data_IF_926357330698
#
_entry.id   IF_926357330698
#
_cell.length_a   1.000
_cell.length_b   1.000
_cell.length_c   1.000
_cell.angle_alpha   90.00
_cell.angle_beta   90.00
_cell.angle_gamma   90.00
#
_symmetry.space_group_name_H-M   'P 1'
#
loop_
_entity.id
_entity.type
_entity.pdbx_description
1 polymer ?
#
# COMPACT_ATOMS: atom_id res chain seq x y z
N UNK A 1 -6.06 22.96 2.48
CA UNK A 1 -5.09 22.45 3.84
C UNK A 1 -4.14 21.78 3.91
N UNK A 2 -2.70 22.74 3.70
CA UNK A 2 -1.77 21.57 3.60
C UNK A 2 -1.37 20.58 4.88
N UNK A 3 -0.63 19.84 4.49
CA UNK A 3 -0.78 18.09 5.33
C UNK A 3 0.38 18.92 6.48
N UNK A 4 1.67 20.04 5.81
CA UNK A 4 3.12 20.82 6.41
C UNK A 4 1.94 21.82 7.51
N UNK A 5 1.18 22.84 7.06
CA UNK A 5 0.03 23.61 8.04
C UNK A 5 -0.09 22.88 9.14
N UNK A 6 -0.57 21.25 9.32
CA UNK A 6 -0.74 20.46 10.70
C UNK A 6 0.04 20.18 10.82
N UNK A 7 1.51 20.37 10.78
CA UNK A 7 2.65 20.07 11.71
C UNK A 7 2.93 21.44 12.75
N UNK A 8 2.37 22.47 12.43
CA UNK A 8 2.08 23.46 13.66
C UNK A 8 1.11 23.05 14.36
N UNK A 9 0.48 22.03 15.41
CA UNK A 9 -0.13 22.01 16.55
C UNK A 9 -1.74 21.00 15.85
N UNK A 10 -2.13 20.46 14.76
CA UNK A 10 -3.20 19.93 14.21
C UNK A 10 -2.75 18.31 13.94
N UNK A 11 -3.84 17.29 14.04
CA UNK A 11 -3.48 16.18 13.76
C UNK A 11 -3.50 16.35 11.93
N UNK A 12 -2.39 14.81 12.21
CA UNK A 12 -1.95 14.46 10.89
C UNK A 12 -2.18 13.35 9.87
N UNK A 13 -3.59 13.60 9.21
CA UNK A 13 -3.75 12.49 8.62
C UNK A 13 -3.41 11.62 8.00
N UNK A 14 -3.27 10.36 7.92
CA UNK A 14 -2.19 9.46 7.05
C UNK A 14 -3.02 8.02 6.70
N UNK A 15 -3.12 7.68 5.22
CA UNK A 15 -4.09 6.87 4.93
C UNK A 15 -3.14 5.63 4.34
N UNK A 16 -3.08 4.37 4.58
CA UNK A 16 -2.30 3.61 4.51
C UNK A 16 -3.05 1.98 3.69
N UNK A 17 -2.96 1.54 2.47
CA UNK A 17 -3.43 -0.09 1.77
C UNK A 17 -2.31 -0.76 2.19
N UNK A 18 -2.53 -1.91 3.32
CA UNK A 18 -1.48 -2.77 3.48
C UNK A 18 -2.32 -3.95 2.88
N UNK A 19 -1.56 -4.50 2.03
CA UNK A 19 -1.62 -5.69 1.41
C UNK A 19 -0.24 -6.56 0.99
N UNK A 20 0.03 -7.23 0.82
CA UNK A 20 1.14 -8.26 0.30
C UNK A 20 1.11 -8.26 -1.14
N UNK A 21 1.87 -8.31 -2.22
CA UNK A 21 1.80 -8.92 -3.51
C UNK A 21 0.54 -9.83 -3.91
N UNK A 22 -0.09 -9.37 -5.26
CA UNK A 22 -0.69 -9.82 -5.45
C UNK A 22 -2.26 -9.90 -4.98
N UNK A 23 -2.45 -8.99 -3.69
CA UNK A 23 -4.13 -8.93 -3.73
C UNK A 23 -4.59 -7.64 -3.82
N UNK A 24 -4.72 -7.95 -5.57
CA UNK A 24 -5.49 -6.49 -6.34
C UNK A 24 -5.37 -4.98 -5.62
N UNK A 25 -4.31 -4.95 -4.98
CA UNK A 25 -3.59 -3.45 -4.31
C UNK A 25 -3.83 -2.59 -5.80
N UNK A 26 -3.63 -3.19 -6.89
CA UNK A 26 -2.81 -1.80 -8.22
C UNK A 26 -4.70 -1.93 -8.28
N UNK A 27 -5.79 -2.70 -8.23
CA UNK A 27 -7.16 -2.59 -9.07
C UNK A 27 -7.62 -1.59 -7.43
N UNK A 28 -7.22 -1.57 -6.55
CA UNK A 28 -7.93 -0.78 -5.14
C UNK A 28 -7.54 0.59 -5.59
N UNK A 29 -6.56 0.55 -6.00
CA UNK A 29 -5.96 2.41 -5.99
C UNK A 29 -6.90 2.36 -7.68
N UNK A 30 -6.75 2.25 -8.41
CA UNK A 30 -7.46 2.36 -9.51
C UNK A 30 -8.97 2.52 -9.05
N UNK A 31 -9.58 2.21 -8.26
CA UNK A 31 -10.91 2.40 -8.14
C UNK A 31 -10.83 3.34 -7.13
N UNK A 32 -10.07 4.11 -6.23
CA UNK A 32 -9.91 4.89 -5.43
C UNK A 32 -9.79 6.42 -6.17
N UNK A 33 -8.87 6.22 -7.40
CA UNK A 33 -8.50 7.37 -8.49
C UNK A 33 -9.99 7.94 -9.19
N UNK A 34 -10.97 7.07 -8.93
CA UNK A 34 -12.28 7.16 -9.19
C UNK A 34 -12.81 8.29 -8.69
N UNK A 35 -12.78 8.25 -7.21
CA UNK A 35 -13.38 9.11 -6.23
C UNK A 35 -12.64 10.67 -6.77
N UNK A 36 -13.54 11.99 -6.65
CA UNK A 36 -12.94 13.26 -6.80
C UNK A 36 -11.70 13.57 -5.63
N UNK A 37 -12.11 13.15 -4.39
CA UNK A 37 -11.09 13.64 -3.04
C UNK A 37 -9.95 12.33 -2.84
N UNK A 38 -10.16 11.25 -3.91
CA UNK A 38 -9.10 10.32 -2.90
C UNK A 38 -7.44 10.55 -4.30
N UNK A 39 -6.82 9.55 -4.30
CA UNK A 39 -5.79 9.39 -5.21
C UNK A 39 -4.53 8.53 -4.21
N UNK A 40 -4.67 7.73 -5.34
CA UNK A 40 -3.68 6.65 -4.80
C UNK A 40 -3.06 6.39 -6.36
N UNK A 41 -1.27 6.01 -6.34
CA UNK A 41 -0.39 5.64 -7.01
C UNK A 41 -0.13 4.40 -7.19
N UNK A 42 -0.88 3.59 -6.42
CA UNK A 42 -0.38 1.98 -6.43
C UNK A 42 0.88 1.74 -5.80
N UNK A 43 1.37 0.88 -6.25
CA UNK A 43 2.90 0.25 -5.18
C UNK A 43 4.24 1.27 -5.88
N UNK A 44 4.22 2.53 -5.62
CA UNK A 44 4.96 4.16 -5.54
C UNK A 44 6.16 3.86 -4.90
N UNK A 45 6.89 3.55 -5.00
CA UNK A 45 8.62 4.42 -4.26
C UNK A 45 8.83 5.76 -4.96
N UNK A 46 8.66 7.06 -4.18
CA UNK A 46 9.50 8.10 -4.52
C UNK A 46 10.35 7.72 -4.58
N UNK A 47 10.75 7.19 -6.02
CA UNK A 47 12.62 6.80 -6.10
C UNK A 47 12.75 7.22 -7.75
N UNK A 48 13.63 7.90 -8.18
CA UNK A 48 14.26 8.20 -9.29
C UNK A 48 14.76 6.87 -9.92
N UNK A 49 15.60 6.02 -9.58
CA UNK A 49 15.78 4.70 -9.75
C UNK A 49 15.04 3.62 -10.57
N UNK A 50 13.91 3.46 -9.65
CA UNK A 50 13.27 2.15 -9.84
C UNK A 50 12.54 2.11 -10.62
N UNK A 51 11.69 2.92 -11.39
CA UNK A 51 11.04 1.95 -12.81
C UNK A 51 11.38 2.89 -14.08
N UNK A 52 12.66 3.59 -14.25
CA UNK A 52 12.49 4.64 -15.73
C UNK A 52 12.14 4.00 -16.69
N UNK A 53 11.80 2.86 -17.01
CA UNK A 53 11.39 2.46 -17.94
C UNK A 53 10.10 1.35 -18.06
N UNK A 54 9.64 1.27 -16.44
CA UNK A 54 8.22 0.94 -16.40
C UNK A 54 7.40 1.21 -16.77
N UNK A 55 5.98 1.35 -17.66
CA UNK A 55 5.18 1.98 -17.66
C UNK A 55 3.98 2.31 -16.80
N UNK A 56 3.75 3.44 -16.91
CA UNK A 56 2.32 4.13 -16.09
C UNK A 56 1.24 4.00 -16.43
N UNK A 57 0.28 3.93 -15.95
CA UNK A 57 -0.93 3.79 -16.19
C UNK A 57 -1.86 5.02 -17.54
N UNK A 58 -0.86 5.44 -17.57
CA UNK A 58 -1.59 6.62 -18.74
C UNK A 58 -0.24 5.89 -20.02
N UNK A 59 0.22 4.74 -19.86
CA UNK A 59 1.16 4.25 -21.06
C UNK A 59 2.60 4.77 -21.69
N UNK A 60 3.28 5.82 -20.84
CA UNK A 60 3.81 6.35 -21.10
C UNK A 60 4.45 5.71 -20.30
N UNK A 61 6.33 5.63 -20.35
CA UNK A 61 6.93 5.46 -19.55
C UNK A 61 7.58 6.15 -18.37
N UNK A 62 7.75 5.78 -17.32
CA UNK A 62 7.62 6.88 -16.17
C UNK A 62 8.62 8.10 -16.17
N UNK A 63 9.70 7.73 -17.18
CA UNK A 63 10.92 9.17 -17.14
C UNK A 63 9.94 9.91 -18.12
N UNK A 64 9.35 9.45 -19.19
CA UNK A 64 8.71 10.18 -20.22
C UNK A 64 7.19 11.00 -20.45
N UNK A 65 6.59 10.58 -18.39
CA UNK A 65 5.28 10.66 -17.83
C UNK A 65 5.34 11.97 -17.55
N UNK A 66 4.73 12.93 -18.62
CA UNK A 66 4.77 14.30 -17.59
C UNK A 66 4.73 14.23 -16.19
N UNK A 67 3.60 13.96 -15.88
CA UNK A 67 3.48 13.89 -14.29
C UNK A 67 4.25 13.55 -13.18
N UNK A 68 4.89 11.91 -13.68
CA UNK A 68 6.44 11.75 -13.05
C UNK A 68 7.24 12.82 -12.96
N UNK A 69 7.23 13.31 -13.91
CA UNK A 69 8.18 14.55 -14.49
C UNK A 69 8.11 15.57 -13.48
N UNK A 70 6.15 16.17 -13.61
CA UNK A 70 6.50 17.03 -12.34
C UNK A 70 6.84 16.58 -11.42
N UNK A 71 6.35 15.52 -10.69
CA UNK A 71 6.51 15.17 -9.21
C UNK A 71 8.20 15.51 -8.74
N UNK A 72 8.87 14.50 -9.62
CA UNK A 72 10.38 15.00 -9.66
C UNK A 72 10.62 16.36 -9.40
N UNK A 73 10.34 17.11 -10.28
CA UNK A 73 10.66 18.88 -10.22
C UNK A 73 10.42 18.95 -8.80
N UNK A 74 8.67 19.00 -8.59
CA UNK A 74 8.28 19.49 -6.95
C UNK A 74 9.33 19.27 -6.24
N UNK A 75 9.78 17.92 -5.89
CA UNK A 75 10.07 17.06 -4.92
C UNK A 75 11.70 17.34 -4.62
N UNK A 76 12.29 17.64 -5.25
CA UNK A 76 13.79 18.45 -5.87
C UNK A 76 14.32 17.27 -5.68
N UNK A 77 15.06 16.85 -6.68
CA UNK A 77 14.56 14.99 -6.97
C UNK A 77 16.19 15.26 -6.57
N UNK A 78 17.32 16.07 -6.35
CA UNK A 78 18.43 15.19 -5.99
C UNK A 78 18.51 15.19 -4.15
N UNK A 79 17.72 15.74 -3.65
CA UNK A 79 17.40 16.05 -2.33
C UNK A 79 16.71 14.05 -1.78
N UNK A 80 15.93 14.07 -3.08
CA UNK A 80 15.31 12.47 -2.62
C UNK A 80 16.07 11.57 -3.16
N UNK A 81 17.32 11.61 -3.97
CA UNK A 81 18.35 10.95 -4.69
C UNK A 81 18.78 10.26 -3.25
N UNK A 82 19.64 11.34 -2.13
CA UNK A 82 20.57 11.44 -0.68
C UNK A 82 19.70 11.10 0.27
N UNK A 83 18.46 10.99 0.09
CA UNK A 83 17.77 10.37 1.94
C UNK A 83 17.29 9.15 2.04
N UNK A 84 17.48 8.94 3.28
CA UNK A 84 17.17 7.90 3.45
C UNK A 84 15.43 6.84 3.76
N UNK A 85 14.82 7.94 3.00
CA UNK A 85 13.23 7.95 2.40
C UNK A 85 13.28 6.54 2.11
N UNK A 86 14.05 5.89 1.40
CA UNK A 86 14.28 4.52 1.03
C UNK A 86 14.12 3.37 1.97
N UNK A 87 13.64 3.74 2.90
CA UNK A 87 13.64 2.79 4.47
C UNK A 87 12.97 1.66 3.37
N UNK A 88 13.24 0.61 3.68
CA UNK A 88 13.38 -0.56 2.59
C UNK A 88 12.22 -1.23 2.65
N UNK A 89 11.45 -1.37 1.47
CA UNK A 89 10.66 -2.13 1.18
C UNK A 89 11.23 -3.13 0.03
N UNK A 90 12.45 -2.73 -0.51
CA UNK A 90 13.17 -3.65 -1.58
C UNK A 90 14.61 -3.17 -1.68
N UNK A 91 15.14 -4.58 -1.26
CA UNK A 91 16.37 -4.83 -1.51
C UNK A 91 17.65 -4.40 -2.62
N UNK A 92 17.02 -3.91 -3.72
CA UNK A 92 18.20 -3.51 -4.90
C UNK A 92 19.19 -2.02 -5.05
N UNK A 93 18.52 -1.58 -4.82
CA UNK A 93 18.89 -0.03 -4.74
C UNK A 93 20.37 0.49 -4.43
N UNK A 94 21.36 0.16 -3.82
CA UNK A 94 22.41 0.40 -3.41
C UNK A 94 23.16 -0.06 -2.29
N UNK A 95 24.61 -0.14 -2.13
CA UNK A 95 25.14 -0.39 -0.88
C UNK A 95 25.01 0.13 0.23
N UNK A 96 24.63 1.67 0.54
CA UNK A 96 24.33 1.97 1.44
C UNK A 96 22.78 1.96 1.77
N UNK A 97 22.06 1.17 1.32
CA UNK A 97 20.22 0.75 1.11
C UNK A 97 20.88 -0.46 2.45
N UNK A 98 21.82 -1.47 2.31
CA UNK A 98 21.86 -2.69 2.93
C UNK A 98 22.05 -2.45 4.45
N UNK A 99 23.00 -1.51 4.39
CA UNK A 99 23.21 -0.61 6.54
C UNK A 99 21.90 -0.57 6.16
N UNK A 100 21.52 0.55 6.06
CA UNK A 100 20.41 1.70 6.28
C UNK A 100 19.05 0.36 6.31
N UNK A 101 18.89 -0.38 5.79
CA UNK A 101 17.86 -1.40 5.37
C UNK A 101 17.88 -2.79 6.80
N UNK A 102 19.01 -2.80 7.29
CA UNK A 102 19.64 -3.51 8.43
C UNK A 102 18.73 -2.42 9.93
N UNK A 103 19.39 -1.48 9.87
CA UNK A 103 18.53 -0.91 10.80
C UNK A 103 17.24 -0.77 10.84
N UNK A 104 17.02 -0.34 9.70
CA UNK A 104 15.17 -0.20 9.51
C UNK A 104 14.49 -1.42 10.04
N UNK A 105 15.06 -2.38 9.50
CA UNK A 105 13.75 -3.92 9.96
C UNK A 105 14.78 -4.21 11.62
N UNK A 106 15.88 -4.05 11.75
CA UNK A 106 16.02 -4.07 13.12
C UNK A 106 15.06 -2.86 14.32
N UNK A 107 15.08 -1.82 13.76
CA UNK A 107 14.10 -0.47 14.24
C UNK A 107 12.89 -0.97 14.39
N UNK A 108 12.14 -1.54 13.22
CA UNK A 108 10.71 -2.05 12.91
C UNK A 108 10.89 -3.39 13.97
N UNK A 109 11.79 -4.42 14.22
CA UNK A 109 11.28 -5.38 15.01
C UNK A 109 11.88 -4.83 16.14
N UNK A 110 12.25 -3.83 16.59
CA UNK A 110 12.34 -3.25 18.04
C UNK A 110 10.88 -2.69 18.42
N UNK A 111 10.34 -2.15 17.51
CA UNK A 111 9.04 -1.18 17.72
C UNK A 111 7.74 -1.91 17.60
N UNK A 112 8.09 -3.47 17.27
CA UNK A 112 6.82 -4.44 17.40
C UNK A 112 7.19 -5.02 19.16
N UNK A 113 8.40 -4.74 19.66
CA UNK A 113 8.38 -5.10 20.95
C UNK A 113 7.94 -4.02 22.01
N UNK A 114 8.71 -3.10 21.57
CA UNK A 114 9.25 -1.92 22.55
C UNK A 114 8.22 -1.00 22.12
N UNK A 115 7.72 -0.56 21.22
CA UNK A 115 6.64 0.33 20.61
C UNK A 115 7.17 2.01 19.89
N UNK A 116 6.20 2.39 19.11
CA UNK A 116 6.93 3.20 18.27
C UNK A 116 7.90 3.98 18.63
N UNK A 117 8.28 4.62 19.93
CA UNK A 117 9.36 5.57 20.54
C UNK A 117 10.52 5.16 19.58
N UNK A 118 10.82 3.88 20.00
CA UNK A 118 12.62 2.94 19.30
C UNK A 118 12.61 4.17 18.28
N UNK A 119 12.01 4.62 17.15
CA UNK A 119 12.57 5.55 16.15
C UNK A 119 12.94 6.70 16.66
N UNK A 120 12.85 6.99 17.70
CA UNK A 120 13.51 8.50 18.24
C UNK A 120 15.55 8.30 18.54
N UNK A 121 15.75 7.42 18.15
CA UNK A 121 17.31 6.50 18.29
C UNK A 121 17.61 6.91 16.52
N UNK A 122 17.00 7.17 15.68
CA UNK A 122 17.69 7.69 14.23
C UNK A 122 17.31 8.79 14.16
N UNK A 123 17.88 10.52 14.40
CA UNK A 123 16.80 11.31 14.38
C UNK A 123 17.16 12.15 13.53
N UNK A 124 18.40 11.85 12.50
CA UNK A 124 18.94 12.83 11.41
C UNK A 124 17.42 12.09 9.95
N UNK A 125 17.70 10.92 9.83
CA UNK A 125 16.35 10.12 8.90
C UNK A 125 15.75 10.03 9.01
N UNK A 126 15.06 10.39 10.30
CA UNK A 126 13.80 10.49 10.90
C UNK A 126 12.96 11.74 10.56
N UNK A 127 13.46 13.05 10.24
CA UNK A 127 13.17 14.46 10.12
C UNK A 127 13.31 14.55 8.15
N UNK A 128 13.98 14.01 7.80
CA UNK A 128 14.05 14.17 6.46
C UNK A 128 12.67 12.98 5.74
N UNK A 129 12.70 11.92 6.27
CA UNK A 129 11.24 10.95 5.96
C UNK A 129 10.66 11.55 6.22
N UNK A 130 10.04 11.99 7.69
CA UNK A 130 9.01 12.77 7.99
C UNK A 130 8.55 13.36 6.65
N UNK A 131 9.29 14.76 6.73
CA UNK A 131 9.21 15.99 5.59
C UNK A 131 8.76 15.58 4.71
N UNK A 132 10.06 14.53 3.87
CA UNK A 132 9.43 13.92 2.49
C UNK A 132 8.57 13.41 2.48
N UNK A 133 7.93 12.38 3.29
CA UNK A 133 6.73 11.75 3.06
C UNK A 133 5.78 12.60 3.32
N UNK A 134 5.67 13.66 4.17
CA UNK A 134 4.30 14.06 3.73
C UNK A 134 4.09 15.07 2.62
N UNK A 135 5.45 15.90 1.84
CA UNK A 135 5.36 16.96 0.92
C UNK A 135 4.97 15.63 -0.28
N UNK A 136 5.47 14.84 -0.59
CA UNK A 136 5.08 14.22 -1.58
C UNK A 136 3.62 13.99 -1.73
N UNK A 137 3.00 13.28 -0.36
CA UNK A 137 1.29 13.25 -0.26
C UNK A 137 0.90 14.91 -0.79
N UNK A 138 1.74 15.63 -0.21
CA UNK A 138 0.97 16.82 -0.66
C UNK A 138 1.04 17.43 -2.04
N UNK A 139 1.92 16.91 -2.96
CA UNK A 139 2.70 17.25 -4.02
C UNK A 139 1.95 16.01 -5.53
N UNK A 140 1.40 14.94 -4.95
CA UNK A 140 0.55 13.93 -5.35
C UNK A 140 -1.26 14.91 -5.39
N UNK A 141 -1.30 14.94 -4.28
CA UNK A 141 -3.06 15.84 -3.74
C UNK A 141 -2.97 16.98 -4.98
N UNK A 142 -2.32 17.86 -4.73
CA UNK A 142 -2.42 19.47 -5.94
C UNK A 142 -2.32 18.85 -7.21
N UNK A 143 -1.34 17.73 -7.83
CA UNK A 143 -1.28 17.29 -9.03
C UNK A 143 -2.90 16.79 -9.39
N UNK A 144 -3.17 15.59 -8.50
CA UNK A 144 -4.00 14.90 -8.95
C UNK A 144 -5.86 15.69 -8.49
N UNK A 145 -5.75 17.02 -8.04
CA UNK A 145 -6.67 17.91 -7.60
C UNK A 145 -7.67 17.04 -6.22
N UNK A 146 -6.82 16.04 -5.37
CA UNK A 146 -7.33 15.94 -4.72
C UNK A 146 -7.52 16.17 -2.95
N UNK A 147 -7.98 15.38 -2.28
CA UNK A 147 -7.90 16.07 -0.77
C UNK A 147 -7.29 15.16 0.31
N UNK A 148 -7.18 13.73 -0.23
CA UNK A 148 -6.47 12.24 0.46
C UNK A 148 -5.62 11.70 -0.24
N UNK A 149 -4.36 11.71 -0.07
CA UNK A 149 -3.15 10.62 -0.96
C UNK A 149 -4.01 9.45 0.18
N UNK A 150 -4.27 8.40 -0.46
CA UNK A 150 -3.83 6.87 0.28
C UNK A 150 -2.55 6.14 -0.47
N UNK A 151 -1.52 5.95 0.61
CA UNK A 151 -0.44 5.10 0.52
C UNK A 151 -0.84 4.02 0.37
N UNK A 152 -0.09 3.47 -1.06
CA UNK A 152 -0.11 1.80 -1.30
C UNK A 152 1.32 1.34 -1.62
N UNK A 153 2.37 1.81 -0.32
CA UNK A 153 3.56 1.37 -0.44
C UNK A 153 3.76 -0.20 0.19
N UNK A 154 2.78 -0.22 1.00
CA UNK A 154 2.82 -1.60 1.47
C UNK A 154 3.98 -1.94 2.63
N UNK A 155 4.79 -0.31 3.57
CA UNK A 155 5.79 -0.48 4.57
C UNK A 155 4.82 -0.40 5.78
N UNK A 156 5.39 -1.49 6.76
CA UNK A 156 5.41 -0.93 7.74
C UNK A 156 6.01 -0.21 8.79
N UNK A 157 7.44 -0.69 8.51
CA UNK A 157 8.79 0.37 8.72
C UNK A 157 8.46 2.01 8.66
N UNK A 158 7.60 2.45 7.25
CA UNK A 158 7.09 3.55 7.04
C UNK A 158 6.39 4.11 8.09
N UNK A 159 4.78 2.84 8.10
CA UNK A 159 3.61 3.29 8.75
C UNK A 159 4.17 3.48 10.55
N UNK A 160 5.25 2.37 11.20
CA UNK A 160 5.74 2.83 12.51
C UNK A 160 6.53 3.94 12.94
N UNK A 161 7.05 4.52 11.73
CA UNK A 161 8.37 5.68 11.85
C UNK A 161 7.26 6.84 11.91
N UNK A 162 6.67 7.00 11.19
CA UNK A 162 5.39 8.01 10.83
C UNK A 162 4.89 8.43 12.69
N UNK A 163 4.27 7.15 13.18
CA UNK A 163 3.87 6.84 14.05
C UNK A 163 4.64 7.57 15.48
N UNK A 164 6.04 6.72 14.97
CA UNK A 164 6.90 7.70 15.90
C UNK A 164 7.25 8.64 16.18
N UNK A 165 7.21 9.46 14.88
CA UNK A 165 7.46 11.06 14.93
C UNK A 165 6.67 11.53 15.06
N UNK A 166 5.47 11.84 14.92
CA UNK A 166 4.10 12.22 14.92
C UNK A 166 3.67 12.47 16.17
N UNK A 167 3.60 10.95 16.76
CA UNK A 167 3.47 10.91 18.14
C UNK A 167 1.80 11.07 18.34
N UNK A 168 1.23 11.71 19.04
CA UNK A 168 -0.06 11.35 19.28
C UNK A 168 -0.58 12.92 18.11
N UNK A 169 -0.14 12.91 17.69
CA UNK A 169 -0.93 14.12 16.24
C UNK A 169 -0.74 13.15 14.76
N UNK A 170 -0.12 11.52 15.11
CA UNK A 170 -0.97 10.72 13.90
C UNK A 170 -2.16 10.07 14.12
N UNK A 171 -3.23 10.40 12.59
CA UNK A 171 -4.11 9.81 12.67
C UNK A 171 -3.57 8.90 11.38
N UNK A 172 -3.88 7.74 12.02
CA UNK A 172 -3.41 6.66 10.87
C UNK A 172 -4.89 5.71 10.54
N UNK A 173 -4.85 5.61 9.51
CA UNK A 173 -5.80 5.14 8.80
C UNK A 173 -5.36 3.82 8.17
N UNK A 174 -5.55 2.80 7.91
CA UNK A 174 -4.89 1.19 7.77
C UNK A 174 -6.23 0.80 6.88
N UNK A 175 -6.17 0.43 5.48
CA UNK A 175 -6.65 -0.26 4.84
C UNK A 175 -6.57 -1.29 4.83
N UNK A 176 -6.34 -2.72 5.15
CA UNK A 176 -5.99 -3.94 5.51
C UNK A 176 -6.82 -4.71 4.61
N UNK A 177 -6.20 -5.09 3.15
CA UNK A 177 -6.78 -4.94 2.12
C UNK A 177 -5.87 -6.90 1.99
N UNK A 178 -7.43 -7.89 2.37
CA UNK A 178 -7.32 -8.99 2.11
C UNK A 178 -7.78 -10.28 0.90
N UNK A 179 -7.58 -11.19 0.81
CA UNK A 179 -7.73 -11.50 -0.04
C UNK A 179 -7.61 -13.43 0.22
N UNK A 180 -8.49 -14.51 -1.02
CA UNK A 180 -8.43 -15.95 -0.42
C UNK A 180 -7.20 -16.06 -0.64
N UNK A 181 -6.25 -16.87 0.16
CA UNK A 181 -5.07 -17.46 0.56
C UNK A 181 -4.38 -18.70 -0.49
N UNK A 182 -5.94 -19.36 -1.60
CA UNK A 182 -5.69 -19.84 -2.33
C UNK A 182 -5.55 -19.18 -3.74
N UNK A 183 -6.34 -18.16 -3.89
CA UNK A 183 -5.35 -17.27 -4.91
C UNK A 183 -4.59 -16.40 -4.44
N UNK A 184 -3.90 -16.21 -3.59
CA UNK A 184 -2.78 -16.11 -3.29
C UNK A 184 -1.68 -16.89 -4.11
N UNK A 185 -1.58 -18.11 -3.25
CA UNK A 185 -0.63 -19.28 -3.69
C UNK A 185 -0.64 -18.68 -5.26
N UNK A 186 -1.78 -19.59 -6.10
CA UNK A 186 -1.78 -20.00 -7.33
C UNK A 186 -1.24 -18.22 -8.21
N UNK A 187 -1.09 -17.01 -7.57
CA UNK A 187 -0.49 -15.91 -8.04
C UNK A 187 0.80 -16.15 -7.78
N UNK A 188 1.19 -16.03 -6.69
CA UNK A 188 2.45 -16.82 -6.18
C UNK A 188 3.55 -17.77 -6.87
N UNK A 189 2.74 -18.57 -7.08
CA UNK A 189 2.85 -20.13 -8.10
C UNK A 189 3.49 -19.61 -9.32
N UNK A 190 2.81 -18.61 -10.22
CA UNK A 190 3.06 -18.21 -11.61
C UNK A 190 4.52 -17.56 -11.45
N UNK A 191 4.74 -16.98 -10.41
CA UNK A 191 5.95 -16.29 -10.53
C UNK A 191 7.01 -16.88 -10.03
N UNK A 192 6.68 -18.30 -9.16
CA UNK A 192 7.68 -18.70 -8.26
C UNK A 192 7.56 -20.31 -8.93
N UNK A 193 7.91 -20.94 -9.26
CA UNK A 193 7.20 -22.56 -9.61
C UNK A 193 7.56 -23.29 -8.57
N UNK A 194 9.05 -23.47 -7.94
CA UNK A 194 8.97 -23.62 -6.73
C UNK A 194 8.40 -23.67 -5.38
N UNK A 195 7.52 -22.69 -5.09
CA UNK A 195 6.29 -22.25 -4.32
C UNK A 195 5.75 -23.64 -3.69
N UNK A 196 5.99 -24.00 -2.24
CA UNK A 196 4.84 -24.71 -1.87
C UNK A 196 3.58 -24.28 -1.32
N UNK A 197 2.54 -25.05 -1.45
CA UNK A 197 1.26 -24.52 -0.53
C UNK A 197 1.66 -23.96 0.98
N UNK A 198 2.32 -24.75 1.95
CA UNK A 198 2.89 -24.47 2.92
C UNK A 198 3.41 -23.26 3.04
N UNK A 199 4.22 -23.02 1.83
CA UNK A 199 5.29 -21.86 2.22
C UNK A 199 4.72 -20.62 2.20
N UNK A 200 3.51 -20.52 1.64
CA UNK A 200 3.23 -19.75 0.69
C UNK A 200 1.60 -18.99 1.83
N UNK A 201 1.09 -20.32 2.23
CA UNK A 201 0.08 -20.06 3.28
C UNK A 201 0.90 -19.25 4.19
N UNK A 202 2.07 -19.35 4.94
CA UNK A 202 2.65 -19.03 5.99
C UNK A 202 3.15 -18.05 5.56
N UNK A 203 3.38 -16.87 4.46
CA UNK A 203 4.09 -15.95 4.49
C UNK A 203 2.40 -14.67 4.22
N UNK A 204 1.38 -15.62 3.51
CA UNK A 204 0.43 -14.76 3.53
C UNK A 204 -0.51 -14.63 5.41
N UNK A 205 -0.16 -15.60 6.01
CA UNK A 205 -0.16 -15.55 7.58
C UNK A 205 0.36 -14.77 8.14
N UNK A 206 1.31 -14.53 8.10
CA UNK A 206 2.35 -13.58 8.57
C UNK A 206 2.75 -12.09 8.40
N UNK A 207 2.09 -12.08 7.17
CA UNK A 207 1.90 -10.26 6.78
C UNK A 207 0.75 -10.05 7.07
N UNK A 208 -0.52 -10.57 6.83
CA UNK A 208 -2.18 -10.49 7.54
C UNK A 208 -1.55 -10.23 9.03
N UNK A 209 -0.98 -11.31 10.32
CA UNK A 209 -0.77 -11.08 11.66
C UNK A 209 -0.16 -9.54 11.59
N UNK A 210 0.82 -9.45 11.05
CA UNK A 210 1.14 -7.80 11.48
C UNK A 210 0.56 -6.89 10.75
N UNK A 211 -0.64 -7.01 9.96
CA UNK A 211 -1.63 -5.74 9.30
C UNK A 211 -2.87 -6.09 10.65
N UNK A 212 -2.81 -7.04 11.13
CA UNK A 212 -4.05 -6.89 12.34
C UNK A 212 -3.62 -6.25 13.65
N UNK A 213 -2.20 -6.64 13.64
CA UNK A 213 -1.45 -5.84 15.27
C UNK A 213 -1.83 -4.55 14.94
N UNK A 214 -1.36 -3.82 13.83
CA UNK A 214 -1.49 -2.25 13.42
C UNK A 214 -2.57 -1.93 14.44
N UNK A 215 -3.86 -2.97 15.01
CA UNK A 215 -5.10 -2.24 15.19
C UNK A 215 -4.41 -1.51 16.75
N UNK A 216 -3.59 -1.93 17.31
CA UNK A 216 -3.21 -1.83 18.58
C UNK A 216 -2.74 0.16 18.46
N UNK A 217 -1.89 0.40 17.35
CA UNK A 217 -1.99 1.46 17.12
C UNK A 217 -2.41 2.68 16.50
N UNK A 218 -3.14 1.77 15.64
CA UNK A 218 -4.66 2.83 15.25
C UNK A 218 -5.31 3.18 15.86
N UNK A 219 -5.82 2.22 16.57
CA UNK A 219 -7.30 2.34 17.13
C UNK A 219 -8.48 1.65 16.79
N UNK A 220 -9.74 1.13 17.00
CA UNK A 220 -10.62 0.50 16.12
C UNK A 220 -10.82 1.27 15.03
N UNK A 221 -11.24 2.88 15.32
CA UNK A 221 -11.68 3.40 13.83
C UNK A 221 -10.56 3.57 12.89
N UNK A 222 -9.25 3.67 13.12
CA UNK A 222 -8.44 3.90 12.36
C UNK A 222 -7.96 2.19 11.47
N UNK A 223 -8.66 1.17 11.63
CA UNK A 223 -8.72 -0.16 11.11
C UNK A 223 -10.09 -0.29 10.14
N UNK A 224 -9.76 -0.39 8.90
CA UNK A 224 -11.08 -1.16 7.77
C UNK A 224 -9.84 -2.51 7.33
N UNK A 225 -11.06 -3.63 7.29
CA UNK A 225 -10.46 -5.20 6.68
C UNK A 225 -11.52 -5.02 5.29
N UNK A 226 -10.58 -5.30 4.12
CA UNK A 226 -11.32 -5.26 2.92
C UNK A 226 -11.36 -6.19 2.99
N UNK A 227 -12.23 -7.44 2.10
CA UNK A 227 -11.95 -8.39 1.45
C UNK A 227 -11.79 -8.41 -0.05
N UNK A 228 -10.91 -8.82 -0.97
CA UNK A 228 -10.94 -8.69 -2.46
C UNK A 228 -12.38 -9.02 -3.08
N UNK A 229 -12.91 -10.08 -2.37
CA UNK A 229 -14.05 -10.99 -2.90
C UNK A 229 -15.65 -9.78 -2.44
N UNK A 230 -15.48 -8.90 -1.76
CA UNK A 230 -16.22 -8.08 -1.11
C UNK A 230 -16.61 -7.42 -2.42
N UNK A 231 -15.23 -6.59 -3.06
CA UNK A 231 -15.26 -5.64 -4.32
C UNK A 231 -15.90 -6.82 -5.12
N UNK A 232 -15.42 -8.10 -5.60
CA UNK A 232 -16.10 -8.35 -6.52
C UNK A 232 -17.77 -9.00 -6.19
N UNK A 233 -18.44 -9.20 -5.30
CA UNK A 233 -19.86 -9.99 -5.22
C UNK A 233 -20.83 -8.48 -5.21
N UNK A 234 -20.21 -7.26 -4.33
CA UNK A 234 -20.56 -6.01 -4.02
C UNK A 234 -19.84 -4.88 -4.28
N UNK A 235 -19.08 -4.77 -5.07
CA UNK A 235 -18.34 -3.50 -5.24
C UNK A 235 -18.90 -2.05 -4.65
N UNK A 236 -20.04 -1.48 -4.82
CA UNK A 236 -20.50 -0.34 -4.14
C UNK A 236 -20.80 -0.08 -3.18
N UNK A 237 -21.21 -1.24 -2.47
CA UNK A 237 -21.81 -1.13 -0.99
C UNK A 237 -19.85 -1.24 -0.11
N UNK A 238 -18.83 -2.38 -0.69
CA UNK A 238 -17.37 -2.04 -0.48
C UNK A 238 -17.05 -1.08 -0.81
N UNK A 239 -17.42 -0.42 -1.51
CA UNK A 239 -16.30 0.78 -1.88
C UNK A 239 -17.22 1.94 -1.09
N UNK A 240 -18.57 2.31 -0.83
CA UNK A 240 -19.19 3.01 0.20
C UNK A 240 -19.15 2.90 1.84
N UNK A 241 -18.78 2.06 2.14
CA UNK A 241 -18.23 1.43 3.11
C UNK A 241 -16.98 2.04 3.33
N UNK A 242 -15.68 1.71 2.54
CA UNK A 242 -14.38 2.52 2.72
C UNK A 242 -14.54 3.95 2.33
N UNK A 243 -14.99 4.85 1.86
CA UNK A 243 -15.32 5.65 1.53
C UNK A 243 -16.30 6.53 3.03
N UNK A 244 -16.73 5.80 3.38
CA UNK A 244 -16.97 6.50 5.03
C UNK A 244 -16.40 6.33 6.48
N UNK A 245 -15.37 5.24 5.83
CA UNK A 245 -14.17 4.96 6.60
C UNK A 245 -12.96 5.78 6.44
N UNK A 246 -12.73 6.52 5.04
CA UNK A 246 -11.83 7.93 4.14
C UNK A 246 -12.54 8.87 4.84
N UNK A 247 -14.04 8.85 5.22
CA UNK A 247 -14.10 10.05 5.62
C UNK A 247 -14.76 10.88 4.25
N UNK A 248 -14.94 10.55 3.59
CA UNK A 248 -15.45 11.02 1.90
C UNK A 248 -16.97 10.46 2.12
N UNK A 249 -17.52 11.89 1.09
CA UNK A 249 -18.74 10.80 0.54
C UNK A 249 -18.83 9.87 -0.36
N UNK A 250 -19.61 8.90 -0.59
CA UNK A 250 -19.72 7.97 -1.22
C UNK A 250 -19.76 8.51 -2.64
N UNK A 251 -19.30 7.84 -3.60
CA UNK A 251 -19.80 8.69 -4.68
C UNK A 251 -19.77 7.26 -5.75
N UNK A 252 -20.54 6.54 -7.13
CA UNK A 252 -19.98 5.89 -7.90
C UNK A 252 -19.04 5.62 -8.29
N UNK A 253 -18.29 4.30 -7.52
CA UNK A 253 -16.75 4.11 -8.52
C UNK A 253 -17.05 3.76 -9.77
N UNK A 254 -17.70 4.19 -10.69
CA UNK A 254 -17.46 3.75 -12.36
C UNK A 254 -15.96 3.76 -12.55
N UNK A 255 -15.94 2.42 -13.43
CA UNK A 255 -14.87 2.22 -14.34
C UNK A 255 -15.28 2.51 -16.00
N UNK A 256 -14.84 3.03 -17.10
CA UNK A 256 -13.40 3.45 -16.99
C UNK A 256 -12.87 4.64 -15.78
N UNK A 257 -11.99 5.24 -15.19
CA UNK A 257 -11.69 5.85 -14.31
C UNK A 257 -12.18 7.06 -15.23
N UNK A 258 -12.65 7.95 -14.34
CA UNK A 258 -13.43 9.08 -14.79
C UNK A 258 -12.64 10.16 -15.07
N UNK A 259 -11.34 10.49 -13.87
CA UNK A 259 -9.95 11.40 -14.14
C UNK A 259 -9.54 10.56 -14.77
N UNK A 260 -8.68 11.31 -15.62
CA UNK A 260 -7.77 10.94 -17.04
C UNK A 260 -6.57 11.50 -16.08
N UNK A 261 -6.34 12.81 -14.99
CA UNK A 261 -5.31 13.14 -14.38
C UNK A 261 -4.99 11.99 -13.19
N UNK A 262 -5.52 11.48 -13.28
CA UNK A 262 -5.46 10.98 -11.23
C UNK A 262 -4.92 8.88 -12.58
N UNK A 263 -4.85 9.16 -13.70
CA UNK A 263 -4.42 7.66 -14.54
C UNK A 263 -2.79 7.19 -14.30
N UNK A 264 -2.40 7.90 -12.86
CA UNK A 264 -1.12 7.56 -12.86
C UNK A 264 -0.36 6.53 -12.34
N UNK A 265 -1.36 5.31 -11.98
CA UNK A 265 -1.17 4.22 -11.16
C UNK A 265 -0.08 3.63 -11.70
N UNK A 266 1.10 3.00 -10.52
CA UNK A 266 2.11 2.04 -11.07
C UNK A 266 1.68 0.62 -10.45
N UNK A 267 2.63 -0.39 -10.68
CA UNK A 267 1.99 -1.98 -9.91
C UNK A 267 1.51 -2.52 -11.08
N UNK A 268 1.01 -4.09 -10.72
CA UNK A 268 0.59 -4.81 -11.80
C UNK A 268 0.42 -4.23 -13.20
N UNK A 269 0.59 -5.41 -13.95
CA UNK A 269 0.62 -4.93 -15.45
C UNK A 269 -1.04 -4.82 -15.94
N UNK A 270 -1.56 -5.37 -15.20
CA UNK A 270 -3.31 -5.36 -15.40
C UNK A 270 -3.64 -4.15 -15.62
N UNK A 271 -2.90 -3.18 -14.92
CA UNK A 271 -3.46 -1.79 -15.04
C UNK A 271 -3.46 -1.37 -16.48
N UNK A 272 -2.97 -1.99 -17.34
CA UNK A 272 -3.03 -1.20 -18.70
C UNK A 272 -3.92 -1.77 -19.60
N UNK A 273 -4.24 -3.12 -19.33
CA UNK A 273 -5.35 -3.97 -20.07
C UNK A 273 -6.95 -3.99 -19.33
N UNK A 274 -6.87 -3.09 -18.43
CA UNK A 274 -8.50 -3.48 -17.02
C UNK A 274 -9.63 -2.69 -17.76
N UNK A 275 -10.31 -3.76 -17.62
CA UNK A 275 -11.22 -3.49 -18.66
C UNK A 275 -12.96 -2.91 -17.61
N UNK A 276 -12.52 -1.80 -17.26
CA UNK A 276 -13.54 -1.67 -16.32
C UNK A 276 -13.96 -2.72 -15.31
N UNK A 277 -14.01 -3.77 -15.19
CA UNK A 277 -15.08 -5.18 -14.81
C UNK A 277 -13.60 -6.01 -13.40
N UNK A 278 -14.55 -5.75 -12.08
CA UNK A 278 -14.15 -6.46 -11.08
C UNK A 278 -14.69 -7.89 -11.29
N UNK A 279 -13.22 -8.35 -11.32
CA UNK A 279 -14.05 -10.16 -11.38
C UNK A 279 -13.62 -11.12 -10.44
N UNK A 280 -14.36 -12.46 -9.60
CA UNK A 280 -13.50 -13.34 -8.83
C UNK A 280 -12.25 -13.92 -9.42
N UNK A 281 -11.35 -13.48 -8.74
CA UNK A 281 -9.67 -14.67 -9.28
C UNK A 281 -10.48 -16.28 -8.46
N UNK A 282 -11.04 -17.02 -9.27
CA UNK A 282 -11.50 -17.93 -8.94
C UNK A 282 -10.25 -19.82 -9.59
N UNK A 283 -9.79 -18.99 -10.61
CA UNK A 283 -8.76 -19.61 -11.38
C UNK A 283 -8.31 -20.94 -10.73
N UNK A 284 -7.84 -20.32 -9.14
CA UNK A 284 -7.20 -21.49 -8.24
C UNK A 284 -8.07 -22.66 -8.15
N UNK A 285 -9.32 -22.64 -8.51
CA UNK A 285 -10.12 -24.08 -7.92
C UNK A 285 -9.78 -25.14 -8.81
N UNK A 286 -9.72 -24.79 -10.34
CA UNK A 286 -9.19 -25.15 -11.34
C UNK A 286 -7.41 -25.97 -11.38
N UNK A 287 -7.04 -24.67 -11.05
CA UNK A 287 -5.26 -25.05 -10.92
C UNK A 287 -4.83 -25.29 -10.15
N UNK A 288 -5.39 -25.60 -8.84
CA UNK A 288 -4.64 -26.42 -7.19
C UNK A 288 -4.98 -27.96 -7.43
N UNK A 289 -4.70 -28.83 -6.98
CA UNK A 289 -5.69 -29.60 -6.33
C UNK A 289 -6.34 -29.52 -5.12
N UNK A 290 -6.38 -30.42 -4.55
CA UNK A 290 -7.37 -30.17 -3.31
C UNK A 290 -6.92 -30.57 -2.09
N UNK A 291 -5.59 -31.26 -2.33
CA UNK A 291 -4.40 -31.38 -1.34
C UNK A 291 -3.71 -30.28 -1.56
N UNK A 292 -3.30 -29.23 -2.09
CA UNK A 292 -3.04 -28.09 -2.00
C UNK A 292 -3.70 -26.99 -1.51
N UNK A 293 -4.89 -27.18 -1.97
CA UNK A 293 -5.82 -26.10 -1.07
C UNK A 293 -5.93 -26.48 0.58
N UNK A 294 -5.98 -27.69 0.46
CA UNK A 294 -6.15 -28.23 1.62
C UNK A 294 -4.86 -27.49 3.18
N UNK A 295 -3.37 -27.76 2.33
CA UNK A 295 -2.58 -27.46 2.75
C UNK A 295 -1.92 -25.86 3.20
N UNK A 296 -2.82 -24.77 1.99
CA UNK A 296 -2.77 -23.78 2.13
C UNK A 296 -3.80 -23.28 2.96
N UNK A 297 -5.12 -23.65 3.09
CA UNK A 297 -5.98 -23.81 4.08
C UNK A 297 -5.41 -23.85 5.34
N UNK A 298 -4.90 -25.16 6.16
CA UNK A 298 -4.13 -25.44 7.15
C UNK A 298 -3.26 -24.30 7.51
N UNK A 299 -2.28 -23.61 7.07
CA UNK A 299 -1.38 -23.39 7.24
C UNK A 299 -1.51 -21.74 7.31
N UNK A 300 -2.60 -21.60 6.86
CA UNK A 300 -3.40 -19.77 7.29
C UNK A 300 -4.46 -19.67 8.01
N UNK A 301 -4.80 -20.99 8.83
CA UNK A 301 -5.92 -21.01 10.37
C UNK A 301 -5.28 -20.29 11.18
N UNK A 302 -5.61 -19.67 12.24
CA UNK A 302 -7.47 -19.53 12.42
C UNK A 302 -7.72 -18.10 11.74
N UNK A 303 -6.71 -17.53 10.84
CA UNK A 303 -7.03 -16.16 9.98
C UNK A 303 -8.07 -16.18 9.10
N UNK A 304 -7.56 -17.29 8.26
CA UNK A 304 -8.42 -17.40 7.20
C UNK A 304 -9.86 -17.68 7.24
N UNK A 305 -10.12 -18.17 8.07
CA UNK A 305 -11.50 -18.95 8.66
C UNK A 305 -12.32 -17.70 9.06
N UNK A 306 -11.72 -16.39 9.70
CA UNK A 306 -11.87 -15.44 10.38
C UNK A 306 -12.06 -14.24 9.19
N UNK A 307 -11.41 -14.63 8.34
CA UNK A 307 -11.46 -13.81 7.13
C UNK A 307 -12.97 -14.53 6.16
N UNK A 308 -13.49 -15.70 6.93
CA UNK A 308 -14.92 -16.34 5.64
C UNK A 308 -14.29 -17.30 4.75
N UNK A 309 -12.79 -17.38 4.39
CA UNK A 309 -11.80 -18.42 3.80
C UNK A 309 -12.36 -19.83 4.28
N UNK A 310 -13.26 -21.02 3.48
CA UNK A 310 -12.91 -22.43 4.29
C UNK A 310 -12.87 -23.08 3.48
#
# INVERSE_FOLDING_TARGET
>A
MTLRGNLVGGEVPLYFVMAPSYHASTLLALLLNNHPDLSSLGDTLPHRRLYPNQRCGCEARVRDCSFWQEVHQRLDADRFAHSDFMIPAYPEVSKDYRINSVVARSLTALSLSLGPGVWKLAPRASSEFLETFLHFGEVICELQQSRIFVNNVKSFTSLLALRSLLGKRARIRVIHLIRDPRGYFLSERKQNPAVTPRASGRRWLAYHRRVEWLKHYTGPEGYFRLRYEDLCDDGEAALAQLCRFLEVEPQPMCLPVVYPEKNHVLGNVTRLDFDGQIRPSLGWIEATTAEEQRQVLAATRPLSQACGYS
#
